data_IF_555216917070
#
_entry.id   IF_555216917070
#
_cell.length_a   1.000
_cell.length_b   1.000
_cell.length_c   1.000
_cell.angle_alpha   90.00
_cell.angle_beta   90.00
_cell.angle_gamma   90.00
#
_symmetry.space_group_name_H-M   'P 1'
#
loop_
_entity.id
_entity.type
_entity.pdbx_description
1 polymer ?
#
# COMPACT_ATOMS: atom_id res chain seq x y z
N UNK A 1 -16.95 -1.77 -7.58
CA UNK A 1 -17.05 -3.08 -8.34
C UNK A 1 -16.38 -4.53 -7.73
N UNK A 2 -16.89 -5.50 -8.37
CA UNK A 2 -16.23 -6.83 -8.34
C UNK A 2 -15.41 -7.24 -9.40
N UNK A 3 -14.45 -7.38 -8.94
CA UNK A 3 -13.06 -8.11 -10.31
C UNK A 3 -12.77 -9.59 -9.79
N UNK A 4 -12.89 -10.72 -10.74
CA UNK A 4 -11.79 -11.91 -10.75
C UNK A 4 -11.55 -12.17 -12.08
N UNK A 5 -10.70 -13.48 -12.11
CA UNK A 5 -9.86 -13.76 -12.79
C UNK A 5 -10.70 -15.18 -13.10
N UNK A 6 -10.53 -16.14 -14.26
CA UNK A 6 -10.99 -17.59 -14.04
C UNK A 6 -9.86 -17.85 -15.27
N UNK A 7 -9.58 -19.39 -15.12
CA UNK A 7 -8.57 -19.96 -15.76
C UNK A 7 -9.35 -20.39 -17.05
N UNK A 8 -10.38 -20.58 -17.62
CA UNK A 8 -12.03 -21.31 -17.96
C UNK A 8 -12.73 -20.05 -18.72
N UNK A 9 -13.58 -20.02 -19.98
CA UNK A 9 -14.79 -19.46 -20.03
C UNK A 9 -15.57 -19.87 -19.00
N UNK A 10 -15.91 -19.21 -17.94
CA UNK A 10 -17.82 -19.47 -16.98
C UNK A 10 -18.59 -18.87 -18.14
N UNK A 11 -19.92 -19.62 -18.16
CA UNK A 11 -21.05 -19.77 -19.09
C UNK A 11 -22.18 -19.46 -18.11
N UNK A 12 -22.89 -17.65 -18.20
CA UNK A 12 -23.97 -17.68 -17.75
C UNK A 12 -23.49 -17.06 -16.10
N UNK A 13 -22.42 -16.43 -16.29
CA UNK A 13 -21.60 -16.17 -14.58
C UNK A 13 -22.67 -14.84 -14.29
N UNK A 14 -23.04 -14.34 -13.16
CA UNK A 14 -23.51 -13.34 -12.51
C UNK A 14 -22.78 -13.02 -11.21
N UNK A 15 -23.26 -11.54 -10.41
CA UNK A 15 -23.22 -11.56 -8.84
C UNK A 15 -24.43 -11.48 -8.54
N UNK A 16 -24.91 -12.20 -7.44
CA UNK A 16 -26.27 -11.99 -6.77
C UNK A 16 -25.55 -11.09 -5.20
N UNK A 17 -26.05 -10.30 -4.34
CA UNK A 17 -25.93 -9.85 -3.61
C UNK A 17 -27.37 -9.12 -2.64
N UNK A 18 -27.17 -9.35 -1.59
CA UNK A 18 -28.25 -9.14 -0.52
C UNK A 18 -27.53 -8.51 0.73
N UNK A 19 -28.45 -7.41 1.52
CA UNK A 19 -28.14 -7.59 3.21
C UNK A 19 -28.38 -8.65 4.17
N UNK A 20 -27.68 -8.73 5.13
CA UNK A 20 -27.58 -9.83 5.58
C UNK A 20 -28.28 -9.56 6.91
N UNK A 21 -29.08 -9.77 6.67
CA UNK A 21 -30.58 -9.73 7.82
C UNK A 21 -30.22 -10.36 9.13
N UNK A 22 -30.13 -9.56 10.34
CA UNK A 22 -30.08 -10.22 11.77
C UNK A 22 -31.87 -11.23 12.08
N UNK A 23 -32.79 -10.94 11.51
CA UNK A 23 -33.56 -11.15 11.69
C UNK A 23 -34.58 -12.40 10.58
N UNK A 24 -35.42 -13.47 10.72
CA UNK A 24 -36.01 -14.36 9.82
C UNK A 24 -36.60 -13.93 8.99
N UNK A 25 -36.83 -13.05 8.22
CA UNK A 25 -37.25 -12.65 6.86
C UNK A 25 -36.53 -13.14 5.74
N UNK A 26 -37.41 -13.40 4.97
CA UNK A 26 -37.37 -13.53 3.29
C UNK A 26 -36.13 -12.79 2.86
N UNK A 27 -34.88 -13.44 2.52
CA UNK A 27 -33.56 -12.37 1.66
C UNK A 27 -34.22 -11.79 0.42
N UNK A 28 -34.13 -10.52 0.37
CA UNK A 28 -34.47 -9.84 -1.06
C UNK A 28 -32.68 -10.15 -1.86
N UNK A 29 -32.77 -11.33 -2.70
CA UNK A 29 -31.65 -11.48 -3.04
C UNK A 29 -31.45 -10.71 -4.72
N UNK A 30 -30.61 -9.85 -5.04
CA UNK A 30 -30.34 -9.18 -6.10
C UNK A 30 -29.36 -9.83 -7.09
N UNK A 31 -29.62 -9.75 -8.38
CA UNK A 31 -28.54 -9.97 -9.19
C UNK A 31 -28.38 -9.13 -10.27
N UNK A 32 -27.32 -9.38 -10.58
CA UNK A 32 -26.87 -8.30 -12.15
C UNK A 32 -27.48 -9.30 -13.01
N UNK A 33 -27.24 -8.61 -14.51
CA UNK A 33 -27.27 -9.27 -15.48
C UNK A 33 -26.14 -10.34 -15.80
N UNK A 34 -26.07 -10.95 -16.70
CA UNK A 34 -24.70 -12.11 -17.37
C UNK A 34 -23.88 -11.20 -17.63
N UNK A 35 -22.69 -11.51 -16.93
CA UNK A 35 -21.60 -11.04 -17.63
C UNK A 35 -20.44 -11.74 -18.22
N UNK A 36 -19.99 -11.24 -19.15
CA UNK A 36 -19.38 -11.38 -20.06
C UNK A 36 -17.65 -10.86 -19.76
N UNK A 37 -16.45 -12.17 -20.23
CA UNK A 37 -15.44 -11.78 -19.90
C UNK A 37 -14.54 -10.58 -21.00
N UNK A 38 -14.06 -10.24 -20.01
CA UNK A 38 -12.26 -10.10 -20.91
C UNK A 38 -11.39 -10.88 -21.24
N UNK A 39 -11.17 -11.82 -22.30
CA UNK A 39 -10.16 -12.75 -22.28
C UNK A 39 -8.45 -11.56 -22.52
N UNK A 40 -7.76 -12.15 -21.54
CA UNK A 40 -6.41 -11.30 -21.57
C UNK A 40 -5.59 -12.52 -22.61
N UNK A 41 -6.03 -13.73 -22.32
CA UNK A 41 -5.41 -14.62 -23.29
C UNK A 41 -6.36 -16.08 -23.76
N UNK A 42 -5.51 -17.54 -23.84
CA UNK A 42 -6.11 -18.37 -23.91
C UNK A 42 -7.06 -18.94 -22.57
N UNK A 43 -6.18 -18.98 -21.52
CA UNK A 43 -6.81 -19.47 -20.46
C UNK A 43 -7.03 -18.36 -19.10
N UNK A 44 -6.39 -16.89 -19.21
CA UNK A 44 -7.50 -16.48 -18.62
C UNK A 44 -8.29 -14.98 -18.75
N UNK A 45 -9.39 -15.34 -18.03
CA UNK A 45 -10.57 -14.61 -18.75
C UNK A 45 -11.17 -14.04 -17.27
N UNK A 46 -10.95 -11.99 -17.53
CA UNK A 46 -11.03 -11.10 -16.08
C UNK A 46 -12.64 -11.29 -16.36
N UNK A 47 -13.55 -11.22 -15.49
CA UNK A 47 -14.88 -10.78 -14.99
C UNK A 47 -15.16 -9.65 -14.36
N UNK A 48 -15.48 -8.57 -14.69
CA UNK A 48 -15.78 -7.29 -13.89
C UNK A 48 -17.52 -7.50 -13.66
N UNK A 49 -18.21 -6.61 -12.58
CA UNK A 49 -19.54 -6.51 -12.38
C UNK A 49 -19.89 -5.87 -11.19
N UNK A 50 -20.52 -5.29 -11.72
CA UNK A 50 -21.32 -3.64 -10.60
C UNK A 50 -22.07 -4.21 -9.16
N UNK A 51 -21.80 -4.45 -7.68
CA UNK A 51 -22.80 -4.73 -6.87
C UNK A 51 -23.56 -3.56 -6.86
N UNK A 52 -24.77 -3.16 -6.49
CA UNK A 52 -25.84 -2.15 -6.69
C UNK A 52 -26.57 -1.70 -6.88
N UNK A 53 -27.72 -0.92 -7.20
CA UNK A 53 -27.04 0.39 -5.85
C UNK A 53 -27.42 -0.04 -4.46
N UNK A 54 -26.69 0.74 -3.89
CA UNK A 54 -26.53 -0.29 -2.25
C UNK A 54 -27.25 1.20 -1.68
N UNK A 55 -27.96 1.47 -0.78
CA UNK A 55 -28.87 2.26 -0.28
C UNK A 55 -28.73 2.57 0.99
N UNK A 56 -28.58 1.43 2.13
CA UNK A 56 -28.37 1.22 3.57
C UNK A 56 -26.75 1.13 3.50
N UNK A 57 -26.98 1.50 4.86
CA UNK A 57 -25.62 1.20 5.85
C UNK A 57 -25.86 -0.09 6.08
N UNK A 58 -25.00 -1.38 6.14
CA UNK A 58 -25.12 -2.51 6.39
C UNK A 58 -24.14 -3.84 6.36
N UNK A 59 -24.13 -5.02 6.50
CA UNK A 59 -23.18 -6.00 5.79
C UNK A 59 -24.18 -6.04 4.88
N UNK A 60 -23.23 -6.39 4.07
CA UNK A 60 -23.64 -7.47 2.54
C UNK A 60 -22.90 -8.59 2.58
N UNK A 61 -23.38 -9.44 1.79
CA UNK A 61 -22.75 -10.72 1.22
C UNK A 61 -22.84 -10.65 -0.24
N UNK A 62 -22.00 -10.84 -1.28
CA UNK A 62 -21.73 -10.99 -2.52
C UNK A 62 -21.53 -12.33 -2.66
N UNK A 63 -22.31 -12.52 -3.88
CA UNK A 63 -22.10 -13.99 -4.18
C UNK A 63 -21.66 -14.58 -6.01
N UNK A 64 -20.29 -14.61 -6.55
CA UNK A 64 -20.10 -15.51 -7.51
C UNK A 64 -20.96 -16.62 -8.20
N UNK A 65 -22.38 -16.27 -9.18
CA UNK A 65 -23.15 -17.85 -9.09
C UNK A 65 -22.98 -18.15 -10.85
N UNK A 66 -22.34 -19.36 -11.20
CA UNK A 66 -22.11 -19.86 -12.36
C UNK A 66 -23.29 -21.33 -12.55
N UNK A 67 -23.73 -21.26 -13.71
CA UNK A 67 -24.41 -22.04 -14.36
C UNK A 67 -26.03 -21.87 -14.38
N UNK A 68 -26.71 -22.74 -14.99
CA UNK A 68 -27.95 -22.61 -14.45
C UNK A 68 -28.93 -23.10 -13.26
N UNK A 69 -27.54 -24.01 -12.84
CA UNK A 69 -28.07 -24.53 -11.09
C UNK A 69 -28.18 -23.25 -10.24
N UNK A 70 -27.27 -22.35 -10.51
CA UNK A 70 -26.79 -21.14 -9.76
C UNK A 70 -26.09 -21.59 -8.73
N UNK A 71 -24.91 -22.77 -9.30
CA UNK A 71 -23.93 -22.51 -8.63
C UNK A 71 -22.83 -21.63 -7.89
N UNK A 72 -22.75 -21.84 -6.51
CA UNK A 72 -22.01 -20.34 -5.89
C UNK A 72 -20.13 -20.67 -5.71
N UNK A 73 -19.70 -19.98 -6.93
CA UNK A 73 -18.18 -20.32 -6.91
C UNK A 73 -17.60 -19.56 -5.56
N UNK A 74 -18.12 -18.38 -5.36
CA UNK A 74 -17.56 -17.56 -4.13
C UNK A 74 -18.40 -16.60 -3.57
N UNK A 75 -18.41 -16.59 -1.89
CA UNK A 75 -18.99 -15.89 -1.11
C UNK A 75 -18.30 -15.20 -0.26
N UNK A 76 -18.60 -13.78 -0.49
CA UNK A 76 -17.87 -13.07 0.77
C UNK A 76 -18.79 -12.11 1.22
N UNK A 77 -18.52 -10.86 1.75
CA UNK A 77 -19.28 -9.99 2.69
C UNK A 77 -18.38 -8.83 3.16
N UNK A 78 -19.11 -7.67 3.30
CA UNK A 78 -18.56 -6.09 3.48
C UNK A 78 -19.05 -5.32 4.45
N UNK A 79 -19.00 -4.37 4.57
CA UNK A 79 -19.73 -3.58 5.29
C UNK A 79 -19.64 -2.51 4.49
N UNK A 80 -20.84 -1.49 3.84
CA UNK A 80 -21.09 -0.75 3.12
C UNK A 80 -21.80 0.71 3.85
N UNK A 81 -21.06 2.28 3.63
CA UNK A 81 -21.94 2.86 4.17
C UNK A 81 -22.15 3.92 3.33
N UNK A 82 -22.80 4.32 2.65
CA UNK A 82 -23.56 5.81 1.86
C UNK A 82 -24.04 6.83 2.56
N UNK A 83 -23.77 7.00 3.84
CA UNK A 83 -24.52 7.77 4.47
C UNK A 83 -23.36 7.92 5.97
N UNK A 84 -23.53 8.55 6.99
CA UNK A 84 -23.26 9.07 8.52
C UNK A 84 -24.44 8.17 8.97
N UNK A 85 -24.45 7.00 9.50
CA UNK A 85 -25.29 5.95 9.97
C UNK A 85 -26.10 7.32 11.31
N UNK A 86 -27.09 7.03 11.33
CA UNK A 86 -27.69 7.89 12.48
C UNK A 86 -26.77 8.01 14.00
N UNK A 87 -26.69 8.93 14.70
CA UNK A 87 -25.50 8.87 15.20
C UNK A 87 -26.02 8.13 16.98
N UNK A 88 -26.69 7.65 16.94
CA UNK A 88 -27.37 6.72 18.00
C UNK A 88 -26.40 5.17 17.47
N UNK A 89 -26.07 4.64 16.73
CA UNK A 89 -25.52 3.32 16.31
C UNK A 89 -23.99 2.91 16.25
N UNK A 90 -23.63 3.98 15.38
CA UNK A 90 -21.85 3.75 15.08
C UNK A 90 -21.33 4.03 17.09
N UNK A 91 -20.66 3.12 17.38
CA UNK A 91 -19.97 2.61 18.37
C UNK A 91 -18.71 2.68 18.22
N UNK A 92 -18.22 2.37 16.13
CA UNK A 92 -16.78 2.33 16.13
C UNK A 92 -16.96 3.30 14.80
N UNK A 93 -15.32 3.45 14.47
CA UNK A 93 -14.77 4.21 13.20
C UNK A 93 -14.90 3.38 12.18
N UNK A 94 -15.18 4.11 11.14
CA UNK A 94 -14.89 3.42 9.84
C UNK A 94 -13.14 3.30 9.44
N UNK A 95 -12.71 2.33 9.50
CA UNK A 95 -11.16 1.68 9.28
C UNK A 95 -10.88 2.00 7.89
N UNK A 96 -10.05 2.56 6.91
CA UNK A 96 -9.45 2.64 6.22
C UNK A 96 -7.61 1.69 6.52
N UNK A 97 -7.66 1.49 5.47
CA UNK A 97 -5.73 0.89 5.25
C UNK A 97 -4.89 1.42 4.04
N UNK A 98 -4.45 2.22 3.98
CA UNK A 98 -3.68 3.00 2.84
C UNK A 98 -2.30 2.19 2.32
N UNK A 99 -2.15 1.76 1.42
CA UNK A 99 -0.53 1.67 0.93
C UNK A 99 -0.47 2.72 -0.25
N UNK A 100 0.84 2.68 -0.87
CA UNK A 100 1.24 3.18 -2.11
C UNK A 100 2.93 2.57 -2.84
N UNK A 101 3.11 2.78 -3.68
CA UNK A 101 4.12 2.22 -4.08
C UNK A 101 4.68 1.29 -3.81
N UNK A 102 3.97 0.12 -3.91
CA UNK A 102 4.43 -1.37 -3.56
C UNK A 102 6.02 -1.70 -4.83
N UNK A 103 4.90 -1.36 -6.03
CA UNK A 103 5.84 -1.70 -7.42
C UNK A 103 6.47 -3.23 -7.64
N UNK A 104 7.42 -3.17 -7.83
CA UNK A 104 8.64 -4.62 -7.75
C UNK A 104 8.64 -4.98 -6.31
N UNK A 105 8.56 -4.47 -5.17
CA UNK A 105 8.59 -4.62 -3.68
C UNK A 105 7.50 -5.79 -3.43
N UNK A 106 7.45 -6.61 -4.11
CA UNK A 106 5.76 -7.44 -3.63
C UNK A 106 6.14 -8.46 -2.71
N UNK A 107 7.46 -8.58 -1.62
CA UNK A 107 7.55 -9.31 -0.79
C UNK A 107 7.47 -8.40 1.00
N UNK A 108 7.36 -6.89 0.45
CA UNK A 108 7.43 -6.06 1.49
C UNK A 108 5.97 -5.67 1.64
N UNK A 109 5.54 -6.08 0.78
CA UNK A 109 3.78 -5.39 0.15
C UNK A 109 3.05 -6.64 0.90
N UNK A 110 3.45 -8.04 1.01
CA UNK A 110 2.58 -9.21 1.32
C UNK A 110 3.11 -8.95 2.60
N UNK A 111 4.00 -8.76 3.15
CA UNK A 111 4.34 -8.65 4.61
C UNK A 111 3.49 -7.20 5.30
N UNK A 112 3.34 -6.25 4.86
CA UNK A 112 2.39 -4.85 5.05
C UNK A 112 0.77 -5.13 5.12
N UNK A 113 0.35 -6.00 4.14
CA UNK A 113 -0.84 -6.78 3.66
C UNK A 113 -1.20 -7.67 4.69
N UNK A 114 -0.28 -8.52 4.92
CA UNK A 114 -0.55 -9.68 6.05
C UNK A 114 -0.45 -8.81 7.54
N UNK A 115 0.26 -8.21 7.88
CA UNK A 115 0.41 -7.34 9.13
C UNK A 115 -1.23 -6.64 9.09
N UNK A 116 -1.06 -5.91 8.35
CA UNK A 116 -3.02 -5.35 7.81
C UNK A 116 -4.27 -5.96 8.64
N UNK A 117 -4.16 -7.28 7.64
CA UNK A 117 -4.90 -8.12 7.67
C UNK A 117 -4.91 -8.59 9.30
N UNK A 118 -4.07 -8.80 9.73
CA UNK A 118 -3.88 -9.40 11.09
C UNK A 118 -4.13 -8.58 12.30
N UNK A 119 -4.11 -7.32 12.41
CA UNK A 119 -4.32 -6.12 13.03
C UNK A 119 -5.56 -5.94 13.22
N UNK A 120 -6.15 -5.77 12.03
CA UNK A 120 -7.32 -4.66 11.53
C UNK A 120 -8.66 -5.31 10.50
N UNK A 121 -9.86 -5.02 10.77
CA UNK A 121 -10.49 -5.32 9.82
C UNK A 121 -11.13 -4.67 9.10
N UNK A 122 -10.05 -3.62 8.23
CA UNK A 122 -10.57 -2.83 7.12
C UNK A 122 -12.09 -2.57 6.49
N UNK A 123 -12.72 -1.44 6.33
CA UNK A 123 -13.95 -0.95 5.74
C UNK A 123 -13.51 -1.03 4.38
N UNK A 124 -12.39 0.14 3.77
CA UNK A 124 -11.48 0.37 2.78
C UNK A 124 -10.41 0.27 2.72
N UNK A 125 -9.60 0.02 1.31
CA UNK A 125 -8.77 0.03 1.04
C UNK A 125 -8.31 1.63 0.34
N UNK A 126 -7.00 2.33 0.47
CA UNK A 126 -6.79 3.41 -0.37
C UNK A 126 -5.56 2.70 -0.59
N UNK A 127 -5.53 2.35 -2.47
CA UNK A 127 -3.71 2.54 -2.95
C UNK A 127 -3.94 3.51 -3.80
N UNK A 128 -2.99 4.60 -3.29
CA UNK A 128 -2.36 6.02 -3.91
C UNK A 128 -1.58 5.55 -5.06
N UNK A 129 -1.49 4.91 -5.73
CA UNK A 129 -0.95 4.52 -7.27
C UNK A 129 0.39 3.66 -7.20
N UNK A 130 1.03 3.13 -8.27
CA UNK A 130 1.95 2.22 -8.48
C UNK A 130 1.69 1.00 -8.03
N UNK A 131 0.66 -0.08 -7.98
CA UNK A 131 0.22 -1.07 -7.88
C UNK A 131 1.54 -1.76 -8.22
N UNK A 132 1.91 -1.88 -9.51
CA UNK A 132 2.69 -2.91 -10.07
C UNK A 132 4.13 -1.97 -10.91
N UNK A 133 4.74 -2.36 -11.14
CA UNK A 133 6.15 -1.77 -12.21
C UNK A 133 5.80 -1.15 -13.63
N UNK A 134 5.20 -2.14 -14.47
CA UNK A 134 4.27 -2.05 -15.60
C UNK A 134 3.36 -2.66 -16.02
N UNK A 135 2.27 -1.55 -16.60
CA UNK A 135 0.82 -1.50 -16.29
C UNK A 135 0.62 -2.71 -16.81
N UNK A 136 1.05 -3.05 -17.93
CA UNK A 136 1.07 -4.35 -19.54
C UNK A 136 1.27 -5.36 -18.60
N UNK A 137 1.62 -5.60 -18.05
CA UNK A 137 2.34 -6.70 -17.50
C UNK A 137 1.28 -7.42 -16.40
N UNK A 138 0.84 -8.46 -16.82
CA UNK A 138 -0.20 -9.58 -16.61
C UNK A 138 0.75 -10.06 -15.06
N UNK A 139 1.69 -10.90 -14.77
CA UNK A 139 2.38 -11.38 -14.10
C UNK A 139 2.04 -10.60 -12.34
N UNK A 140 2.45 -9.17 -12.69
CA UNK A 140 2.95 -8.08 -11.63
C UNK A 140 1.60 -8.19 -10.87
N UNK A 141 0.14 -7.62 -12.17
CA UNK A 141 -0.91 -7.39 -11.65
C UNK A 141 -1.39 -8.32 -10.80
N UNK A 142 -1.44 -9.50 -11.22
CA UNK A 142 -1.65 -11.15 -10.70
C UNK A 142 -0.90 -11.38 -9.06
N UNK A 143 0.55 -11.14 -9.05
CA UNK A 143 1.48 -12.06 -7.95
C UNK A 143 1.64 -10.70 -7.22
N UNK A 144 2.09 -9.62 -7.76
CA UNK A 144 2.66 -8.36 -7.11
C UNK A 144 1.55 -7.37 -6.65
N UNK A 145 0.27 -7.38 -7.11
CA UNK A 145 -0.76 -6.53 -6.43
C UNK A 145 -2.35 -7.59 -5.71
N UNK A 146 -2.57 -8.54 -6.46
CA UNK A 146 -4.10 -8.90 -6.26
C UNK A 146 -3.76 -10.39 -5.20
N UNK A 147 -2.60 -11.34 -5.22
CA UNK A 147 -2.17 -11.93 -4.62
C UNK A 147 -2.16 -11.73 -3.25
N UNK A 148 -1.42 -11.11 -3.22
CA UNK A 148 -0.41 -10.54 -1.44
C UNK A 148 -2.49 -10.26 -0.73
N UNK A 149 -3.35 -9.12 -1.53
CA UNK A 149 -4.70 -8.85 -1.09
C UNK A 149 -5.47 -9.78 -0.52
N UNK A 150 -5.80 -11.05 -1.95
CA UNK A 150 -6.76 -11.77 -1.95
C UNK A 150 -6.37 -13.06 -0.73
N UNK A 151 -5.28 -13.23 -0.73
CA UNK A 151 -4.10 -14.30 0.05
C UNK A 151 -4.96 -14.27 1.87
N UNK A 152 -4.88 -12.85 2.56
CA UNK A 152 -5.39 -12.30 3.20
C UNK A 152 -6.52 -11.39 3.51
N UNK A 153 -7.57 -12.38 2.21
CA UNK A 153 -9.12 -11.71 2.31
C UNK A 153 -9.48 -10.37 2.57
N UNK A 154 -8.48 -9.33 2.31
CA UNK A 154 -8.23 -8.15 2.21
C UNK A 154 -9.71 -7.38 1.26
N UNK A 155 -8.91 -7.83 0.19
CA UNK A 155 -9.80 -7.00 -1.29
C UNK A 155 -11.20 -7.77 -1.49
N UNK A 156 -11.42 -9.09 -0.40
CA UNK A 156 -12.53 -9.34 -1.17
C UNK A 156 -13.95 -9.20 -0.52
N UNK A 157 -13.30 -8.36 1.02
CA UNK A 157 -14.32 -7.40 1.43
C UNK A 157 -14.50 -5.79 2.19
N UNK A 158 -13.40 -5.62 1.74
CA UNK A 158 -12.78 -3.83 2.02
C UNK A 158 -12.69 -3.34 0.25
N UNK A 159 -13.74 -2.74 -0.07
CA UNK A 159 -13.31 -1.82 -1.55
C UNK A 159 -11.93 -0.94 -1.86
N UNK A 160 -11.47 -1.17 -2.97
CA UNK A 160 -10.58 -0.40 -2.82
C UNK A 160 -10.87 1.08 -3.58
N UNK A 161 -10.00 2.22 -2.93
CA UNK A 161 -10.01 3.57 -3.59
C UNK A 161 -8.63 3.60 -4.35
N UNK A 162 -8.55 3.86 -5.37
CA UNK A 162 -7.64 3.67 -6.47
C UNK A 162 -7.19 5.12 -7.22
N UNK A 163 -6.26 5.27 -6.86
CA UNK A 163 -5.36 6.36 -8.09
C UNK A 163 -4.24 5.76 -8.82
N UNK A 164 -3.96 6.31 -10.20
CA UNK A 164 -3.33 5.54 -10.69
C UNK A 164 -1.87 6.61 -10.90
N UNK A 165 -0.81 5.13 -10.33
CA UNK A 165 0.20 6.05 -10.72
C UNK A 165 0.94 6.36 -11.77
N UNK A 166 2.22 6.57 -11.54
CA UNK A 166 2.71 6.61 -13.40
C UNK A 166 3.35 5.23 -13.82
N UNK A 167 3.21 4.42 -12.70
CA UNK A 167 3.91 3.14 -13.49
C UNK A 167 2.61 1.83 -13.80
N UNK A 168 1.45 2.00 -12.90
CA UNK A 168 0.49 1.34 -13.36
C UNK A 168 -0.66 2.48 -14.30
N UNK A 169 -0.35 3.53 -14.67
CA UNK A 169 -1.10 4.15 -15.47
C UNK A 169 -0.86 3.90 -17.00
N UNK A 170 -2.24 3.14 -17.55
CA UNK A 170 -2.44 3.01 -18.93
C UNK A 170 -3.13 3.65 -19.88
N UNK A 171 -2.65 4.44 -20.46
CA UNK A 171 -2.66 5.01 -21.58
C UNK A 171 -4.04 4.84 -22.53
N UNK A 172 -3.96 3.75 -23.30
CA UNK A 172 -4.46 2.97 -23.74
C UNK A 172 -5.94 2.20 -23.12
N UNK A 173 -5.89 2.16 -21.92
CA UNK A 173 -7.16 1.75 -20.81
C UNK A 173 -7.38 0.54 -21.27
N UNK A 174 -6.35 -0.42 -21.62
CA UNK A 174 -6.31 -2.18 -21.77
C UNK A 174 -6.17 -2.77 -20.77
N UNK A 175 -5.73 -2.18 -19.26
CA UNK A 175 -5.86 -3.17 -18.63
C UNK A 175 -7.52 -3.25 -17.70
N UNK A 176 -7.41 -4.97 -17.68
CA UNK A 176 -8.67 -5.41 -17.43
C UNK A 176 -8.39 -5.33 -15.83
N UNK A 177 -7.91 -4.91 -15.09
CA UNK A 177 -7.98 -5.05 -13.21
C UNK A 177 -8.82 -3.76 -12.74
N UNK A 178 -8.01 -2.64 -13.39
CA UNK A 178 -8.77 -1.49 -12.83
C UNK A 178 -10.20 -0.90 -13.67
N UNK A 179 -10.64 -0.28 -12.94
CA UNK A 179 -11.99 0.51 -13.17
C UNK A 179 -12.00 2.00 -14.87
N UNK A 180 -10.69 1.86 -15.39
CA UNK A 180 -10.25 2.92 -15.95
C UNK A 180 -10.88 4.48 -15.86
N UNK A 181 -11.42 4.65 -14.57
CA UNK A 181 -11.62 6.20 -14.57
C UNK A 181 -10.14 6.80 -13.90
N UNK A 182 -10.01 7.59 -14.35
CA UNK A 182 -8.74 8.81 -14.46
C UNK A 182 -9.11 9.66 -13.13
N UNK A 183 -10.47 10.38 -12.70
CA UNK A 183 -10.95 10.94 -12.08
C UNK A 183 -12.25 10.96 -11.50
N UNK A 184 -12.48 11.01 -10.50
CA UNK A 184 -13.95 10.19 -9.69
C UNK A 184 -13.85 10.89 -8.67
N UNK A 185 -15.33 11.23 -7.63
CA UNK A 185 -15.60 11.70 -6.84
C UNK A 185 -16.40 10.80 -6.31
N UNK A 186 -16.83 10.37 -4.87
CA UNK A 186 -17.74 9.46 -4.20
C UNK A 186 -17.48 9.85 -2.58
N UNK A 187 -18.77 9.70 -2.16
CA UNK A 187 -18.65 10.05 -0.39
C UNK A 187 -18.93 8.87 0.70
N UNK A 188 -18.13 8.35 1.22
CA UNK A 188 -18.56 7.77 2.41
C UNK A 188 -18.63 8.56 3.52
N UNK A 189 -19.62 8.40 4.53
CA UNK A 189 -20.68 8.48 5.77
C UNK A 189 -19.93 10.19 5.81
N UNK A 190 -20.43 10.75 4.80
CA UNK A 190 -20.18 12.19 4.94
C UNK A 190 -19.24 12.55 4.67
N UNK A 191 -17.95 12.03 4.38
CA UNK A 191 -16.78 12.04 3.80
C UNK A 191 -16.60 12.33 2.21
N UNK A 192 -15.94 13.46 1.60
CA UNK A 192 -16.34 13.70 0.40
C UNK A 192 -14.04 13.45 -0.14
N UNK A 193 -14.37 12.54 -1.08
CA UNK A 193 -13.78 11.88 -1.85
C UNK A 193 -13.45 12.39 -3.11
N UNK A 194 -12.27 12.71 -3.48
CA UNK A 194 -11.70 13.13 -4.75
C UNK A 194 -10.44 12.51 -5.11
N UNK A 195 -10.61 11.52 -6.82
CA UNK A 195 -9.66 10.63 -6.70
C UNK A 195 -8.92 11.10 -7.99
N UNK A 196 -7.62 12.03 -8.07
CA UNK A 196 -7.17 12.67 -9.39
C UNK A 196 -5.95 11.49 -9.93
N UNK A 197 -5.89 12.15 -11.12
CA UNK A 197 -5.21 11.48 -11.63
C UNK A 197 -3.93 12.66 -12.23
N UNK A 198 -2.15 12.64 -12.04
CA UNK A 198 -1.43 13.06 -11.78
C UNK A 198 -1.04 12.90 -13.15
N UNK A 199 -0.76 12.02 -13.39
CA UNK A 199 -0.63 11.65 -15.02
C UNK A 199 -1.11 12.40 -16.29
N UNK A 200 -2.36 13.06 -15.91
CA UNK A 200 -3.21 13.75 -16.82
C UNK A 200 -3.21 15.24 -16.95
N UNK A 201 -2.35 15.75 -17.70
CA UNK A 201 -1.93 17.70 -17.08
C UNK A 201 -2.93 17.87 -18.56
N UNK A 202 -3.93 17.82 -17.99
CA UNK A 202 -5.39 18.30 -19.08
C UNK A 202 -6.56 19.43 -18.38
N UNK A 203 -6.80 20.49 -19.25
CA UNK A 203 -7.68 21.74 -18.78
C UNK A 203 -9.07 20.58 -18.40
N UNK A 204 -9.53 19.99 -18.69
CA UNK A 204 -10.81 19.04 -18.31
C UNK A 204 -10.39 18.77 -17.23
N UNK A 205 -9.59 18.28 -16.40
CA UNK A 205 -9.36 17.76 -15.05
C UNK A 205 -9.71 19.15 -14.26
N UNK A 206 -8.79 19.86 -14.43
CA UNK A 206 -8.63 21.24 -13.78
C UNK A 206 -10.29 21.86 -13.53
N UNK A 207 -10.95 22.04 -14.86
CA UNK A 207 -12.36 22.30 -14.57
C UNK A 207 -13.40 21.49 -13.83
N UNK A 208 -13.11 20.05 -14.02
CA UNK A 208 -13.75 19.01 -13.51
C UNK A 208 -13.66 19.11 -12.12
N UNK A 209 -12.77 19.47 -11.35
CA UNK A 209 -11.87 19.53 -9.77
C UNK A 209 -12.40 20.85 -9.41
N UNK A 210 -12.70 22.25 -9.91
CA UNK A 210 -12.68 23.23 -9.70
C UNK A 210 -14.53 23.08 -9.70
N UNK A 211 -15.40 22.26 -9.99
CA UNK A 211 -16.55 21.76 -10.21
C UNK A 211 -17.15 21.23 -8.95
N UNK A 212 -16.13 20.31 -8.87
CA UNK A 212 -16.62 18.86 -7.69
C UNK A 212 -16.18 19.58 -6.70
N UNK A 213 -15.28 20.21 -6.53
CA UNK A 213 -14.93 21.42 -5.04
C UNK A 213 -15.86 22.27 -4.56
N UNK A 214 -16.79 23.42 -5.50
CA UNK A 214 -17.50 23.48 -5.23
C UNK A 214 -18.98 23.13 -5.45
N UNK A 215 -19.23 21.91 -5.53
CA UNK A 215 -20.47 21.20 -5.51
C UNK A 215 -21.20 21.44 -4.01
N UNK A 216 -22.35 21.39 -4.10
CA UNK A 216 -22.91 21.45 -2.53
C UNK A 216 -22.63 19.63 -1.61
N UNK A 217 -22.65 18.49 -2.39
CA UNK A 217 -22.23 17.65 -2.23
C UNK A 217 -20.79 17.56 -1.35
N UNK A 218 -19.32 17.95 -1.76
CA UNK A 218 -18.01 18.89 -1.51
C UNK A 218 -18.58 19.73 -0.13
N UNK A 219 -19.21 20.18 -0.21
CA UNK A 219 -18.94 21.94 0.40
C UNK A 219 -19.93 21.17 1.55
N UNK A 220 -20.95 20.50 1.95
CA UNK A 220 -21.95 20.11 2.90
C UNK A 220 -21.19 18.57 3.33
N UNK A 221 -19.80 18.20 3.09
CA UNK A 221 -19.12 17.17 3.63
C UNK A 221 -18.13 17.46 4.87
N UNK A 222 -18.38 16.59 5.40
CA UNK A 222 -17.56 17.05 7.11
C UNK A 222 -16.16 17.17 6.99
N UNK A 223 -15.26 16.12 5.59
CA UNK A 223 -14.32 16.01 5.67
C UNK A 223 -14.09 16.02 4.22
N UNK A 224 -13.10 16.47 3.66
CA UNK A 224 -12.92 16.82 1.89
C UNK A 224 -11.42 16.22 1.97
N UNK A 225 -11.35 14.69 1.01
CA UNK A 225 -10.21 14.50 1.06
C UNK A 225 -10.29 13.88 -0.45
N UNK A 226 -8.60 14.33 -1.07
CA UNK A 226 -7.93 14.26 -1.90
C UNK A 226 -6.95 12.88 -2.16
N UNK A 227 -7.12 12.14 -3.03
CA UNK A 227 -6.04 11.30 -3.46
C UNK A 227 -5.46 11.81 -4.72
N UNK A 228 -4.20 11.75 -5.23
CA UNK A 228 -3.22 12.05 -5.97
C UNK A 228 -2.06 11.37 -5.79
N UNK A 229 -1.35 10.50 -6.80
CA UNK A 229 -0.25 9.87 -6.91
C UNK A 229 1.18 10.50 -7.08
N UNK A 230 0.97 11.38 -7.64
CA UNK A 230 2.44 12.30 -7.37
C UNK A 230 2.03 13.72 -6.67
N UNK A 231 3.00 14.15 -5.56
CA UNK A 231 2.28 15.22 -4.42
C UNK A 231 2.63 16.03 -4.92
N UNK A 232 2.27 17.19 -4.51
CA UNK A 232 2.33 18.90 -4.76
C UNK A 232 3.73 19.39 -4.52
N UNK A 233 4.50 18.52 -3.31
CA UNK A 233 5.00 18.84 -2.70
C UNK A 233 6.00 17.86 -2.41
N UNK A 234 7.29 17.64 -2.99
CA UNK A 234 8.22 16.60 -3.06
C UNK A 234 9.81 17.13 -2.02
N UNK A 235 10.26 16.42 -1.25
CA UNK A 235 11.96 16.66 -0.44
C UNK A 235 12.32 16.01 -0.82
N UNK A 236 12.29 14.45 -1.26
CA UNK A 236 13.21 13.57 -1.33
C UNK A 236 13.28 13.00 -2.58
N UNK A 237 14.19 13.18 -3.34
CA UNK A 237 14.51 12.05 -4.54
C UNK A 237 15.70 11.96 -4.86
N UNK A 238 15.87 11.29 -5.91
CA UNK A 238 17.79 10.89 -6.46
C UNK A 238 18.33 12.05 -7.06
N UNK A 239 18.93 12.53 -6.68
CA UNK A 239 19.45 14.04 -7.29
C UNK A 239 19.76 14.53 -8.29
N UNK A 240 20.75 13.39 -9.08
CA UNK A 240 20.67 13.50 -10.46
C UNK A 240 19.32 13.60 -11.21
N UNK A 241 18.84 13.11 -11.30
CA UNK A 241 17.10 12.78 -11.97
C UNK A 241 16.58 14.31 -11.23
N UNK A 242 16.65 14.39 -9.93
CA UNK A 242 15.80 16.05 -9.72
C UNK A 242 16.66 16.85 -10.66
N UNK A 243 17.55 16.99 -11.03
CA UNK A 243 18.08 18.05 -11.31
C UNK A 243 18.60 18.28 -12.68
N UNK A 244 19.12 16.68 -13.08
CA UNK A 244 19.39 16.82 -14.65
C UNK A 244 18.50 16.20 -15.62
N UNK A 245 17.59 15.37 -14.68
CA UNK A 245 16.43 14.69 -15.72
C UNK A 245 14.88 15.81 -15.71
N UNK A 246 15.34 17.04 -15.24
CA UNK A 246 14.16 17.54 -14.58
C UNK A 246 13.26 16.93 -13.89
N UNK A 247 13.52 15.64 -13.30
CA UNK A 247 11.85 15.48 -12.66
C UNK A 247 11.48 15.96 -11.62
N UNK A 248 12.33 16.99 -10.87
CA UNK A 248 11.61 18.68 -10.29
C UNK A 248 10.44 18.92 -10.26
N UNK A 249 9.83 18.82 -11.63
CA UNK A 249 9.05 19.60 -12.41
C UNK A 249 7.89 18.60 -12.90
N UNK A 250 7.97 17.48 -12.24
CA UNK A 250 6.72 16.04 -12.62
C UNK A 250 5.80 16.24 -11.79
N UNK A 251 4.39 16.66 -12.17
CA UNK A 251 3.50 17.11 -11.49
C UNK A 251 3.13 18.20 -11.13
N UNK A 252 3.99 19.40 -11.60
CA UNK A 252 4.24 20.89 -11.57
C UNK A 252 2.71 21.42 -11.56
N UNK A 253 1.84 21.16 -11.94
CA UNK A 253 0.38 21.30 -11.85
C UNK A 253 -0.33 21.09 -10.78
N UNK A 254 -0.09 19.87 -10.44
CA UNK A 254 -0.95 19.63 -9.23
C UNK A 254 -0.21 20.73 -7.85
N UNK A 255 0.72 21.62 -7.48
CA UNK A 255 1.23 22.03 -7.08
C UNK A 255 0.20 23.75 -7.19
N UNK A 256 0.95 23.95 -8.88
CA UNK A 256 0.69 25.56 -9.29
C UNK A 256 -0.87 25.43 -9.69
N UNK A 257 -1.86 24.58 -9.98
CA UNK A 257 -2.58 24.11 -10.23
C UNK A 257 -3.68 23.97 -9.35
N UNK A 258 -3.96 22.69 -8.94
CA UNK A 258 -4.84 21.85 -7.72
C UNK A 258 -4.97 23.04 -6.28
N UNK A 259 -3.38 23.05 -5.84
CA UNK A 259 -3.05 23.48 -4.61
C UNK A 259 -4.15 24.57 -4.31
N UNK A 260 -4.15 25.87 -5.09
CA UNK A 260 -4.67 27.09 -4.92
C UNK A 260 -6.18 26.01 -4.67
N UNK A 261 -6.58 25.30 -5.61
CA UNK A 261 -8.41 24.97 -5.52
C UNK A 261 -8.48 24.49 -4.18
N UNK A 262 -7.86 23.31 -3.35
CA UNK A 262 -7.37 23.09 -2.28
C UNK A 262 -7.61 23.37 -0.95
N UNK A 263 -6.71 25.17 -1.03
CA UNK A 263 -6.87 26.49 -0.23
C UNK A 263 -8.25 26.67 -0.34
N UNK A 264 -8.61 27.26 -1.48
CA UNK A 264 -10.11 27.83 -2.10
C UNK A 264 -11.14 27.33 -0.78
N UNK A 265 -11.42 25.77 -1.27
CA UNK A 265 -12.55 25.03 -0.82
C UNK A 265 -12.16 24.46 0.06
N UNK A 266 -10.96 24.47 1.05
CA UNK A 266 -10.89 23.68 2.44
C UNK A 266 -11.08 22.10 2.15
N UNK A 267 -10.00 21.65 1.34
CA UNK A 267 -9.21 20.88 1.25
C UNK A 267 -8.90 19.98 2.66
N UNK A 268 -9.04 19.08 3.48
CA UNK A 268 -8.80 18.87 4.85
C UNK A 268 -7.29 18.09 4.79
N UNK A 269 -7.31 17.23 3.80
CA UNK A 269 -6.11 15.96 3.66
C UNK A 269 -5.70 15.36 2.11
N UNK A 270 -4.66 16.05 1.65
CA UNK A 270 -4.44 14.97 0.23
C UNK A 270 -3.01 13.97 1.19
N UNK A 271 -3.62 13.00 0.04
CA UNK A 271 -2.84 11.24 0.15
C UNK A 271 -2.22 11.27 -1.13
N UNK A 272 -0.68 10.99 -0.81
CA UNK A 272 -0.09 11.02 -2.11
C UNK A 272 0.64 10.04 -2.13
N UNK A 273 1.33 9.13 -2.82
CA UNK A 273 2.37 8.13 -3.12
C UNK A 273 3.64 8.82 -3.70
N UNK A 274 4.38 8.25 -4.76
CA UNK A 274 5.55 8.53 -5.44
C UNK A 274 6.51 8.66 -5.19
N UNK A 275 7.02 9.07 -4.21
CA UNK A 275 7.86 9.46 -2.83
C UNK A 275 8.20 8.45 -2.42
N UNK A 276 9.26 7.50 -1.94
CA UNK A 276 9.17 6.08 -1.07
C UNK A 276 9.78 6.52 -0.09
N UNK A 277 8.72 7.19 1.06
CA UNK A 277 8.99 7.01 2.15
C UNK A 277 7.47 7.74 2.77
N UNK A 278 7.63 7.86 4.09
CA UNK A 278 6.61 8.70 4.68
C UNK A 278 6.75 10.12 4.89
N UNK A 279 5.76 10.73 4.55
CA UNK A 279 5.45 12.31 5.14
C UNK A 279 4.74 13.24 5.81
N UNK A 280 4.63 13.77 6.55
CA UNK A 280 3.24 14.65 6.72
C UNK A 280 3.67 16.07 7.37
N UNK A 281 2.72 17.11 7.06
CA UNK A 281 2.89 18.14 7.30
C UNK A 281 1.77 18.66 6.90
N UNK A 282 1.33 20.47 7.70
CA UNK A 282 0.26 20.89 7.05
C UNK A 282 0.67 22.27 6.61
N UNK A 283 -0.56 22.78 6.23
CA UNK A 283 -0.16 24.01 4.95
C UNK A 283 -1.28 24.59 4.75
N UNK A 284 -1.85 26.02 5.13
CA UNK A 284 -2.45 26.34 4.98
C UNK A 284 -4.25 26.13 5.33
N UNK A 285 -4.28 24.99 6.21
CA UNK A 285 -5.09 24.18 6.48
C UNK A 285 -5.44 22.83 6.07
N UNK A 286 -4.66 22.89 5.25
CA UNK A 286 -4.84 21.15 4.34
C UNK A 286 -3.38 20.30 5.03
N UNK A 287 -3.92 19.10 5.13
CA UNK A 287 -2.77 17.81 5.54
C UNK A 287 -2.03 17.74 4.68
N UNK A 288 -0.85 17.56 3.98
CA UNK A 288 -0.25 16.94 2.71
C UNK A 288 0.35 15.44 3.43
N UNK A 289 0.19 14.13 2.73
CA UNK A 289 0.88 13.40 3.83
C UNK A 289 1.50 12.43 2.03
N UNK A 290 2.81 11.99 1.95
CA UNK A 290 3.45 11.08 1.58
C UNK A 290 3.42 9.64 2.21
N UNK A 291 2.87 8.73 1.06
CA UNK A 291 2.64 7.42 1.79
C UNK A 291 3.46 5.84 1.04
N UNK A 292 4.56 6.44 0.43
CA UNK A 292 4.97 5.78 -0.70
C UNK A 292 5.72 4.67 0.38
N UNK A 293 5.06 4.01 0.83
CA UNK A 293 6.10 3.01 1.77
C UNK A 293 5.83 1.21 1.43
N UNK A 294 4.81 1.17 0.62
CA UNK A 294 4.39 -0.04 0.08
C UNK A 294 5.08 -1.21 -0.02
N UNK A 295 6.66 -0.44 -0.53
CA UNK A 295 7.55 -1.69 -0.68
C UNK A 295 8.48 -1.17 -1.91
N UNK A 296 8.17 0.03 -2.50
CA UNK A 296 9.33 0.04 -3.56
C UNK A 296 10.75 0.52 -2.98
N UNK A 297 11.89 0.88 -3.19
CA UNK A 297 13.34 1.29 -3.04
C UNK A 297 12.43 2.69 -2.20
N UNK A 298 13.46 2.72 -1.14
CA UNK A 298 13.38 3.67 -0.18
C UNK A 298 14.44 5.19 -0.61
N UNK A 299 13.62 6.25 -0.81
CA UNK A 299 14.21 7.64 -1.12
C UNK A 299 14.91 8.02 -0.09
N UNK A 300 16.25 8.36 0.48
CA UNK A 300 17.08 8.94 1.37
C UNK A 300 17.23 10.58 0.67
N UNK A 301 17.94 10.48 -0.07
CA UNK A 301 18.33 11.71 -0.13
C UNK A 301 17.34 12.97 -0.59
N UNK A 302 17.45 14.27 0.43
CA UNK A 302 17.04 15.38 0.24
C UNK A 302 17.73 16.24 -1.01
N UNK A 303 15.87 17.05 -1.50
CA UNK A 303 16.63 17.55 -3.06
C UNK A 303 15.76 19.17 -2.68
N UNK A 304 14.53 19.13 -1.87
CA UNK A 304 14.47 20.33 -1.67
C UNK A 304 13.12 20.74 0.06
N UNK A 305 13.41 21.40 0.61
CA UNK A 305 12.93 21.32 1.82
C UNK A 305 11.32 22.44 1.79
N UNK A 306 10.51 22.19 2.00
CA UNK A 306 8.93 22.82 2.13
C UNK A 306 8.74 23.35 3.62
N UNK A 307 9.59 22.76 4.50
CA UNK A 307 9.08 23.31 6.05
C UNK A 307 8.21 22.89 6.60
N UNK A 308 7.24 22.53 5.94
CA UNK A 308 5.93 22.40 6.64
C UNK A 308 5.83 20.97 6.88
N UNK A 309 6.19 20.10 6.17
CA UNK A 309 6.63 18.55 6.39
C UNK A 309 7.50 18.79 7.62
N UNK A 310 6.77 18.18 8.84
CA UNK A 310 7.20 17.91 10.34
C UNK A 310 7.75 16.61 11.22
N UNK A 311 7.03 15.79 10.11
CA UNK A 311 7.27 14.30 10.09
C UNK A 311 7.45 13.86 9.26
N UNK A 312 8.88 13.73 8.66
CA UNK A 312 9.57 12.28 7.96
C UNK A 312 9.84 11.01 8.56
N UNK A 313 9.85 9.65 7.93
CA UNK A 313 10.33 8.37 7.71
C UNK A 313 10.74 7.94 7.06
N UNK A 314 11.61 7.04 6.72
CA UNK A 314 12.59 6.56 5.23
C UNK A 314 12.20 4.85 5.57
N UNK A 315 11.43 4.52 5.62
CA UNK A 315 10.56 2.85 5.92
C UNK A 315 9.48 3.02 5.36
N UNK A 316 9.91 1.81 5.19
CA UNK A 316 8.59 0.75 4.66
C UNK A 316 6.95 0.87 5.59
N UNK A 317 5.91 0.59 5.35
CA UNK A 317 4.66 1.04 6.83
C UNK A 317 3.64 1.16 5.52
N UNK A 318 2.93 1.22 6.23
CA UNK A 318 1.56 1.07 5.80
C UNK A 318 0.40 1.85 6.47
N UNK A 319 -0.69 2.53 6.28
CA UNK A 319 -1.66 3.79 7.07
C UNK A 319 -2.59 3.27 7.59
N UNK A 320 -2.69 3.12 8.83
CA UNK A 320 -4.43 3.36 9.56
C UNK A 320 -5.07 4.58 9.42
N UNK A 321 -6.37 4.32 8.57
CA UNK A 321 -6.65 5.59 8.84
C UNK A 321 -8.16 5.53 9.69
N UNK A 322 -8.80 6.19 10.65
CA UNK A 322 -10.23 5.86 11.64
C UNK A 322 -11.04 6.74 11.54
N UNK A 323 -12.17 7.06 10.57
CA UNK A 323 -13.09 8.37 10.33
C UNK A 323 -14.19 7.96 11.63
N UNK A 324 -14.18 8.76 12.27
CA UNK A 324 -15.09 8.91 13.40
C UNK A 324 -15.62 10.20 12.94
N UNK A 325 -17.35 10.12 13.66
CA UNK A 325 -18.31 11.60 13.29
C UNK A 325 -17.61 12.68 12.96
N UNK A 326 -16.78 13.32 14.00
CA UNK A 326 -15.98 14.48 14.32
C UNK A 326 -14.38 14.36 13.97
N UNK A 327 -13.85 13.46 13.77
CA UNK A 327 -12.58 13.65 13.55
C UNK A 327 -12.08 12.21 12.87
N UNK A 328 -10.82 12.73 12.30
CA UNK A 328 -9.86 11.50 11.52
C UNK A 328 -8.86 10.93 11.83
N UNK A 329 -8.66 10.06 12.73
CA UNK A 329 -7.51 9.76 13.38
C UNK A 329 -6.35 8.96 12.20
N UNK A 330 -5.08 9.26 12.05
CA UNK A 330 -4.14 8.83 11.44
C UNK A 330 -2.90 8.07 11.76
N UNK A 331 -2.58 7.25 11.43
CA UNK A 331 -1.65 6.19 12.17
C UNK A 331 -0.29 5.67 11.07
N UNK A 332 0.69 5.87 11.09
CA UNK A 332 1.19 5.71 10.38
C UNK A 332 2.23 4.33 10.86
N UNK A 333 1.76 3.27 10.25
CA UNK A 333 2.30 1.44 11.20
C UNK A 333 3.48 1.14 10.52
N UNK A 334 4.73 1.16 11.33
CA UNK A 334 6.26 0.60 10.08
C UNK A 334 5.95 -0.89 10.71
N UNK A 335 6.57 -1.23 9.85
CA UNK A 335 7.29 -2.44 9.38
C UNK A 335 8.10 -2.92 11.11
N UNK A 336 7.13 -3.94 12.11
CA UNK A 336 8.09 -4.07 13.37
C UNK A 336 8.83 -5.14 12.57
N UNK A 337 10.04 -4.37 12.47
CA UNK A 337 11.35 -5.36 12.06
C UNK A 337 11.51 -6.69 12.79
N UNK A 338 11.78 -6.51 14.25
CA UNK A 338 12.47 -6.98 15.49
C UNK A 338 11.67 -8.03 15.53
N UNK A 339 10.54 -7.78 16.04
CA UNK A 339 9.79 -8.99 17.20
C UNK A 339 9.16 -9.93 16.23
N UNK A 340 8.44 -10.03 14.89
CA UNK A 340 7.47 -11.36 14.35
C UNK A 340 8.24 -11.93 13.26
N UNK A 341 9.09 -11.35 12.65
CA UNK A 341 10.26 -12.04 11.95
C UNK A 341 11.06 -13.01 12.63
N UNK A 342 11.44 -12.39 13.44
CA UNK A 342 11.87 -13.33 14.73
C UNK A 342 11.63 -14.54 14.78
N UNK A 343 9.87 -14.66 15.40
CA UNK A 343 9.50 -15.43 15.83
C UNK A 343 8.73 -16.79 14.70
N UNK A 344 8.60 -16.13 13.18
CA UNK A 344 8.41 -17.05 12.25
C UNK A 344 9.84 -17.48 11.31
N UNK A 345 10.73 -17.04 11.72
CA UNK A 345 12.19 -17.04 10.34
C UNK A 345 12.42 -18.79 11.35
N UNK A 346 12.34 -19.05 12.06
CA UNK A 346 12.44 -20.02 12.78
C UNK A 346 14.61 -20.61 13.58
N UNK A 347 14.63 -19.46 12.83
CA UNK A 347 16.33 -19.78 13.59
C UNK A 347 16.54 -19.66 15.48
N UNK A 348 15.57 -19.07 15.93
CA UNK A 348 15.79 -19.11 17.54
C UNK A 348 15.38 -20.70 17.79
N UNK A 349 14.66 -21.42 16.93
CA UNK A 349 14.50 -22.67 17.44
C UNK A 349 15.62 -23.71 17.11
N UNK A 350 16.62 -23.08 15.74
CA UNK A 350 18.16 -23.65 15.83
C UNK A 350 19.09 -23.22 16.39
N UNK A 351 18.74 -22.59 17.66
CA UNK A 351 20.11 -22.28 18.35
C UNK A 351 20.65 -20.65 17.75
N UNK A 352 19.86 -20.43 16.35
CA UNK A 352 20.46 -18.78 15.86
C UNK A 352 20.07 -17.77 16.74
N UNK A 353 21.40 -16.63 16.79
CA UNK A 353 20.62 -15.15 16.82
C UNK A 353 20.17 -14.71 15.11
N UNK A 354 19.30 -13.47 14.95
CA UNK A 354 19.15 -13.11 14.15
C UNK A 354 20.32 -12.63 13.20
N UNK A 355 21.07 -11.96 13.75
CA UNK A 355 22.16 -11.70 13.03
C UNK A 355 23.45 -12.75 12.27
N UNK A 356 22.64 -14.07 12.62
CA UNK A 356 23.59 -15.27 11.90
C UNK A 356 22.91 -15.63 10.84
N UNK A 357 21.30 -15.19 10.21
CA UNK A 357 20.63 -15.40 9.32
C UNK A 357 21.13 -14.57 8.00
N UNK A 358 21.73 -13.33 8.26
CA UNK A 358 22.51 -12.42 7.73
C UNK A 358 23.29 -12.70 6.27
N UNK A 359 23.17 -12.35 5.34
CA UNK A 359 23.88 -13.28 3.95
C UNK A 359 25.42 -12.56 4.10
N UNK A 360 26.37 -13.64 4.18
CA UNK A 360 27.59 -13.58 4.39
C UNK A 360 28.69 -13.23 2.95
N UNK A 361 27.68 -13.58 2.25
CA UNK A 361 28.17 -13.10 0.65
C UNK A 361 28.67 -12.06 0.61
N UNK A 362 27.43 -10.65 1.24
CA UNK A 362 27.80 -9.66 0.99
C UNK A 362 29.45 -9.08 1.41
N UNK A 363 29.91 -8.19 0.62
CA UNK A 363 31.22 -7.91 0.99
C UNK A 363 31.47 -6.81 2.46
N UNK A 364 30.08 -5.85 2.51
CA UNK A 364 29.91 -4.96 3.75
C UNK A 364 29.78 -5.71 5.33
N UNK A 365 29.31 -7.41 4.93
CA UNK A 365 28.94 -8.10 5.59
C UNK A 365 30.05 -8.54 6.31
N UNK A 366 31.49 -9.00 5.18
CA UNK A 366 32.64 -9.79 5.41
C UNK A 366 33.44 -8.42 5.77
N UNK A 367 33.37 -7.74 6.03
CA UNK A 367 34.04 -6.42 6.39
C UNK A 367 33.51 -6.61 8.04
N UNK A 368 31.99 -6.42 7.82
CA UNK A 368 31.61 -6.30 9.27
C UNK A 368 32.12 -7.50 9.88
N UNK A 369 31.98 -8.61 9.78
CA UNK A 369 32.28 -9.85 10.09
C UNK A 369 33.85 -10.11 10.98
N UNK A 370 35.16 -9.48 10.26
CA UNK A 370 36.31 -9.30 10.48
C UNK A 370 36.51 -7.88 11.77
N UNK A 371 35.53 -7.28 11.85
CA UNK A 371 35.39 -6.17 13.01
C UNK A 371 35.05 -6.44 14.29
N UNK A 372 34.18 -7.81 13.99
CA UNK A 372 33.53 -8.23 15.25
C UNK A 372 34.49 -8.87 16.41
N UNK A 373 34.22 -8.83 18.01
CA UNK A 373 35.37 -9.12 18.48
C UNK A 373 35.45 -11.10 18.31
N UNK A 374 36.71 -11.59 18.91
CA UNK A 374 36.98 -13.01 17.97
C UNK A 374 35.96 -13.89 19.02
N UNK A 375 35.45 -13.28 20.29
CA UNK A 375 34.65 -14.14 20.98
C UNK A 375 33.88 -14.47 20.78
N UNK A 376 32.84 -13.05 19.89
CA UNK A 376 31.60 -13.31 19.32
C UNK A 376 31.17 -14.10 17.99
N UNK A 377 32.27 -14.05 17.06
CA UNK A 377 32.53 -14.80 16.33
C UNK A 377 32.94 -15.87 16.13
N UNK A 378 33.78 -16.57 17.20
CA UNK A 378 33.80 -17.64 17.43
C UNK A 378 31.87 -18.54 18.05
N UNK A 379 31.20 -17.37 18.80
CA UNK A 379 30.10 -18.46 19.69
C UNK A 379 28.90 -18.24 18.03
N UNK A 380 29.45 -17.22 17.38
CA UNK A 380 28.56 -17.14 16.07
C UNK A 380 28.90 -18.40 14.94
N UNK A 381 29.92 -18.71 14.75
CA UNK A 381 30.40 -20.12 14.30
C UNK A 381 29.72 -21.69 15.24
N UNK A 382 30.31 -21.52 16.30
CA UNK A 382 29.32 -22.28 16.78
C UNK A 382 27.72 -22.78 17.10
N UNK A 383 26.84 -21.68 16.90
CA UNK A 383 25.91 -21.14 16.72
C UNK A 383 25.54 -21.93 14.99
N UNK A 384 26.27 -21.29 13.90
CA UNK A 384 25.44 -21.75 12.32
C UNK A 384 26.35 -23.69 12.44
N UNK A 385 27.35 -23.88 13.16
CA UNK A 385 27.67 -25.69 13.03
C UNK A 385 26.30 -25.75 13.91
N UNK A 386 26.20 -26.19 14.77
CA UNK A 386 25.03 -26.53 15.75
C UNK A 386 23.70 -26.53 14.55
N UNK A 387 23.29 -25.01 13.83
CA UNK A 387 22.27 -24.91 13.36
C UNK A 387 22.13 -25.74 12.04
N UNK A 388 23.17 -25.99 11.70
CA UNK A 388 23.54 -26.81 10.62
C UNK A 388 23.55 -28.25 10.44
N UNK A 389 24.21 -29.08 11.75
CA UNK A 389 24.08 -29.88 12.11
C UNK A 389 22.57 -30.60 12.42
N UNK A 390 21.48 -29.71 13.04
CA UNK A 390 20.13 -29.56 12.78
C UNK A 390 19.48 -29.95 11.66
N UNK A 391 19.98 -29.17 11.60
CA UNK A 391 19.12 -29.29 9.59
C UNK A 391 19.62 -30.10 8.65
N UNK A 392 20.65 -30.78 8.84
CA UNK A 392 21.13 -31.98 8.21
C UNK A 392 19.77 -33.26 8.79
N UNK A 393 19.71 -33.18 9.81
CA UNK A 393 18.98 -34.48 10.87
C UNK A 393 17.51 -34.15 10.96
N UNK A 394 17.02 -32.98 10.21
CA UNK A 394 15.81 -32.28 9.95
C UNK A 394 15.19 -31.87 11.57
N UNK A 395 15.87 -31.95 12.02
CA UNK A 395 15.79 -31.37 13.84
C UNK A 395 15.60 -30.28 14.20
N UNK A 396 15.26 -29.76 15.26
CA UNK A 396 14.69 -28.51 15.84
C UNK A 396 15.33 -28.89 17.45
N UNK A 397 15.45 -27.80 17.96
CA UNK A 397 16.31 -27.89 19.57
C UNK A 397 15.39 -27.99 20.26
N UNK A 398 14.86 -28.72 21.53
CA UNK A 398 13.98 -28.75 22.75
C UNK A 398 13.64 -26.96 23.21
N UNK A 399 12.28 -27.27 23.26
CA UNK A 399 11.55 -25.28 23.37
C UNK A 399 12.29 -24.97 24.61
N UNK A 400 12.85 -25.66 25.90
CA UNK A 400 13.68 -24.69 26.91
C UNK A 400 15.13 -24.71 26.23
N UNK A 401 15.52 -24.52 25.22
CA UNK A 401 16.94 -24.69 24.18
C UNK A 401 17.00 -23.30 23.32
N UNK A 402 15.35 -22.99 23.27
CA UNK A 402 15.09 -21.73 22.01
C UNK A 402 16.18 -20.74 22.44
N UNK A 403 16.54 -19.93 21.71
CA UNK A 403 17.15 -18.46 21.90
C UNK A 403 16.09 -17.61 22.26
N UNK A 404 16.05 -17.15 24.03
CA UNK A 404 15.13 -16.55 24.52
C UNK A 404 14.96 -14.59 23.61
N UNK A 405 13.84 -14.01 23.30
CA UNK A 405 13.84 -12.49 22.92
C UNK A 405 14.89 -11.64 23.40
N UNK A 406 15.38 -11.72 24.82
CA UNK A 406 16.37 -11.00 25.36
C UNK A 406 17.55 -11.30 25.26
N UNK A 407 17.60 -12.75 24.63
CA UNK A 407 19.30 -13.11 24.42
C UNK A 407 19.68 -12.95 22.88
N UNK A 408 18.27 -12.34 22.45
CA UNK A 408 18.66 -12.29 20.51
C UNK A 408 19.49 -10.87 20.22
N UNK A 409 20.37 -10.79 21.01
CA UNK A 409 21.28 -9.06 20.69
C UNK A 409 21.89 -9.16 19.23
N UNK A 410 21.76 -7.89 18.84
CA UNK A 410 22.03 -7.53 17.34
C UNK A 410 23.40 -7.04 17.44
N UNK A 411 24.44 -8.43 17.39
CA UNK A 411 26.01 -8.30 17.41
C UNK A 411 26.49 -7.59 16.47
N UNK A 412 26.19 -7.77 15.07
CA UNK A 412 26.48 -7.77 13.51
C UNK A 412 26.09 -6.63 13.20
N UNK A 413 24.88 -6.12 13.23
CA UNK A 413 24.05 -4.72 12.60
C UNK A 413 25.25 -3.59 13.24
N UNK A 414 25.73 -2.98 14.26
CA UNK A 414 26.36 -2.24 14.53
C UNK A 414 27.71 -1.77 13.58
N UNK A 415 28.87 -3.11 12.92
CA UNK A 415 29.38 -3.32 12.57
C UNK A 415 28.98 -2.83 10.83
N UNK A 416 27.73 -3.96 10.36
CA UNK A 416 27.34 -3.62 8.99
C UNK A 416 26.75 -2.57 8.88
N UNK A 417 26.58 -1.42 9.87
CA UNK A 417 26.42 0.17 9.33
C UNK A 417 27.46 1.15 9.35
N UNK A 418 28.10 0.43 10.52
CA UNK A 418 29.35 1.08 10.36
C UNK A 418 30.20 1.54 8.41
N UNK A 419 30.26 -0.19 8.41
CA UNK A 419 31.48 -0.67 7.22
C UNK A 419 30.26 0.05 5.73
N UNK A 420 28.96 0.28 5.86
CA UNK A 420 28.32 0.46 4.89
C UNK A 420 28.24 2.45 4.70
N UNK A 421 28.15 2.98 6.31
CA UNK A 421 28.41 4.27 5.98
C UNK A 421 30.35 4.57 5.53
N UNK A 422 31.06 4.10 5.58
CA UNK A 422 32.36 3.93 5.67
C UNK A 422 32.52 4.27 4.18
N UNK A 423 31.60 2.61 3.38
CA UNK A 423 31.49 2.42 1.74
C UNK A 423 31.08 4.02 1.34
N UNK A 424 30.33 4.19 1.66
CA UNK A 424 29.38 5.38 1.08
C UNK A 424 30.18 6.52 1.19
N UNK A 425 31.02 6.98 2.56
CA UNK A 425 32.12 8.17 2.43
C UNK A 425 33.09 7.98 1.42
N UNK A 426 33.67 6.41 1.23
CA UNK A 426 34.53 6.25 0.17
C UNK A 426 34.22 6.78 -1.18
N UNK A 427 32.75 6.48 -1.52
CA UNK A 427 32.17 6.67 -2.60
C UNK A 427 32.33 7.95 -3.12
N UNK A 428 31.94 8.55 -2.02
CA UNK A 428 31.56 10.50 -1.86
C UNK A 428 32.94 10.85 -2.07
N UNK A 429 34.10 10.60 -1.28
CA UNK A 429 35.46 10.68 -1.28
C UNK A 429 36.18 10.76 -2.72
N UNK A 430 36.25 9.09 -3.44
CA UNK A 430 36.91 8.96 -4.61
C UNK A 430 36.16 9.60 -5.85
N UNK A 431 34.78 10.18 -5.46
CA UNK A 431 34.27 11.32 -6.46
C UNK A 431 34.77 12.82 -6.90
N UNK A 432 35.62 12.46 -7.48
CA UNK A 432 36.69 13.70 -7.56
C UNK A 432 35.76 14.84 -8.31
N UNK A 433 34.86 15.74 -8.50
CA UNK A 433 34.93 16.48 -9.44
C UNK A 433 35.96 18.15 -9.08
N UNK A 434 36.84 18.02 -10.11
CA UNK A 434 37.19 19.10 -10.65
C UNK A 434 36.46 20.04 -11.70
N UNK A 435 36.23 21.01 -10.90
CA UNK A 435 35.50 22.07 -11.43
C UNK A 435 35.87 23.28 -12.36
N UNK A 436 36.37 23.31 -13.57
CA UNK A 436 36.92 24.21 -14.27
C UNK A 436 36.17 25.65 -13.92
N UNK A 437 36.99 26.33 -13.11
CA UNK A 437 36.83 28.01 -13.80
C UNK A 437 37.20 28.46 -14.69
N UNK A 438 36.04 28.67 -15.11
CA UNK A 438 35.45 30.23 -15.79
C UNK A 438 34.35 30.03 -16.61
#
# INVERSE_FOLDING_TARGET
MVVWEANCELKNVRIQWYEKSIINETIEINTSEILKPSNIDISHHVYKGIIGPLTSVGNYVYEIVHGQKKQIISSHSFQFFPSIPDGSKLTYPIQIVAFADNQFGSFVFDRLVRLASKQHSPNFIIHAGDVVQEFDNLQQWQTDFYDPLTSYNLAQHAPIIYAHGNHDFDPNKSNMYTTGAHWYSFTIANTRWIVLDSNIDDEKQDLWLSHELSSPETQNASFKIVVVHIPPFMEFWEPVAWHEKKEKHWGEFVRTRFVPLFRKYGVDLVISGHQHNYQRGQSDGTIYTIIGGAGGKLDFDRVEDWAFYNVVRKTHHYILMEIWSETIIWKALLKPVANWYTNIAGYRQLGLRYDDVIAEESTTVQEALRRVPREEYDQRTLRLRNAFQLSLRNEILPRDKWIKPVEDIRYLEPYVEQVAFEEAEREAFDAAKVVLKK
#
